data_IF_120725434374
#
_entry.id   IF_120725434374
#
_cell.length_a   1.000
_cell.length_b   1.000
_cell.length_c   1.000
_cell.angle_alpha   90.00
_cell.angle_beta   90.00
_cell.angle_gamma   90.00
#
_symmetry.space_group_name_H-M   'P 1'
#
loop_
_entity.id
_entity.type
_entity.pdbx_description
1 polymer ?
#
# COMPACT_ATOMS: atom_id res chain seq x y z
N UNK A 1 25.60 -3.45 26.64
CA UNK A 1 24.85 -3.50 25.32
C UNK A 1 23.88 -4.10 26.11
N UNK A 2 22.57 -3.62 25.99
CA UNK A 2 21.11 -4.72 26.09
C UNK A 2 20.63 -4.70 24.51
N UNK A 3 20.57 -5.51 23.82
CA UNK A 3 19.81 -5.44 22.95
C UNK A 3 18.25 -5.13 23.13
N UNK A 4 17.43 -3.99 22.55
CA UNK A 4 16.24 -3.92 23.13
C UNK A 4 15.54 -4.64 21.47
N UNK A 5 14.95 -5.89 21.87
CA UNK A 5 13.98 -6.62 21.28
C UNK A 5 12.66 -5.98 20.67
N UNK A 6 12.44 -5.48 19.59
CA UNK A 6 11.94 -4.93 19.44
C UNK A 6 10.32 -5.88 19.13
N UNK A 7 9.61 -6.14 20.05
CA UNK A 7 8.40 -7.11 20.25
C UNK A 7 7.21 -6.61 19.27
N UNK A 8 7.33 -6.45 17.88
CA UNK A 8 6.03 -6.03 17.37
C UNK A 8 5.20 -7.25 17.85
N UNK A 9 3.93 -6.74 18.99
CA UNK A 9 2.86 -7.41 19.00
C UNK A 9 2.09 -7.83 18.08
N UNK A 10 2.37 -9.38 17.69
CA UNK A 10 1.63 -9.90 17.48
C UNK A 10 0.19 -10.38 17.57
N UNK A 11 -0.24 -9.48 16.97
CA UNK A 11 -1.56 -9.78 17.09
C UNK A 11 -2.20 -11.23 16.58
N UNK A 12 -3.01 -11.85 17.36
CA UNK A 12 -2.98 -13.51 17.07
C UNK A 12 -3.94 -13.63 15.82
N UNK A 13 -3.59 -13.63 14.68
CA UNK A 13 -4.55 -13.42 13.44
C UNK A 13 -5.44 -15.07 13.81
N UNK A 14 -6.76 -14.68 14.00
CA UNK A 14 -7.46 -16.16 13.97
C UNK A 14 -7.38 -16.47 12.48
N UNK A 15 -7.38 -17.46 11.77
CA UNK A 15 -7.06 -17.81 10.47
C UNK A 15 -8.21 -17.46 9.96
N UNK A 16 -8.16 -16.55 9.00
CA UNK A 16 -9.41 -16.19 8.65
C UNK A 16 -10.05 -17.02 6.98
N UNK A 17 -10.75 -18.27 7.81
CA UNK A 17 -11.77 -18.82 6.55
C UNK A 17 -11.43 -17.91 5.48
N UNK A 18 -11.63 -18.41 4.24
CA UNK A 18 -11.65 -17.59 2.84
C UNK A 18 -13.79 -17.70 3.14
N UNK A 19 -14.00 -16.56 2.38
CA UNK A 19 -15.23 -16.37 2.71
C UNK A 19 -16.16 -17.51 2.09
N UNK A 20 -17.38 -17.59 2.87
CA UNK A 20 -18.24 -18.50 1.98
C UNK A 20 -18.46 -18.09 0.67
N UNK A 21 -18.62 -18.81 -0.57
CA UNK A 21 -19.01 -18.78 -1.93
C UNK A 21 -17.89 -18.03 -2.68
N UNK A 22 -16.75 -17.65 -2.24
CA UNK A 22 -15.73 -16.80 -3.43
C UNK A 22 -14.87 -17.65 -3.77
N UNK A 23 -14.45 -17.39 -4.80
CA UNK A 23 -13.59 -17.79 -5.36
C UNK A 23 -12.45 -17.48 -4.96
N UNK A 24 -11.38 -18.24 -5.03
CA UNK A 24 -9.89 -18.43 -4.14
C UNK A 24 -9.16 -18.97 -5.07
N UNK A 25 -7.99 -18.14 -5.39
CA UNK A 25 -6.77 -18.42 -5.89
C UNK A 25 -5.73 -17.99 -5.36
N UNK A 26 -4.91 -19.09 -4.74
CA UNK A 26 -3.90 -18.63 -3.71
C UNK A 26 -2.45 -18.61 -4.67
N UNK A 27 -1.55 -17.96 -4.36
CA UNK A 27 0.24 -18.50 -5.08
C UNK A 27 -0.08 -17.61 -6.32
N UNK A 28 -0.61 -17.08 -6.93
CA UNK A 28 -0.27 -16.73 -8.40
C UNK A 28 0.57 -16.04 -8.73
N UNK A 29 1.94 -16.54 -9.10
CA UNK A 29 3.23 -16.18 -9.97
C UNK A 29 2.80 -14.67 -10.93
N UNK A 30 3.29 -13.56 -10.53
CA UNK A 30 2.74 -12.16 -11.45
C UNK A 30 3.99 -11.92 -12.22
N UNK A 31 5.13 -12.89 -12.23
CA UNK A 31 6.55 -12.82 -12.63
C UNK A 31 7.06 -14.40 -13.09
N UNK A 32 7.26 -14.59 -14.26
CA UNK A 32 7.39 -15.74 -14.33
C UNK A 32 9.11 -15.90 -14.45
N UNK A 33 9.03 -17.11 -13.42
CA UNK A 33 10.71 -17.49 -13.42
C UNK A 33 11.36 -16.29 -11.85
N UNK A 34 9.89 -15.52 -10.95
CA UNK A 34 10.01 -14.78 -10.33
C UNK A 34 10.97 -15.50 -8.54
N UNK A 35 11.15 -14.55 -7.82
CA UNK A 35 10.97 -14.70 -6.53
C UNK A 35 10.16 -15.26 -5.58
N UNK A 36 10.46 -16.21 -4.80
CA UNK A 36 8.93 -16.97 -4.29
C UNK A 36 8.13 -15.82 -3.64
N UNK A 37 8.60 -14.99 -3.66
CA UNK A 37 7.71 -13.80 -2.66
C UNK A 37 6.98 -12.78 -4.10
N UNK A 38 7.04 -13.60 -5.19
CA UNK A 38 6.78 -12.94 -6.35
C UNK A 38 5.07 -13.06 -6.62
N UNK A 39 4.14 -13.53 -5.61
CA UNK A 39 3.10 -14.00 -5.76
C UNK A 39 2.08 -12.91 -5.12
N UNK A 40 0.39 -13.80 -5.77
CA UNK A 40 -0.56 -12.78 -4.90
C UNK A 40 -1.35 -13.91 -4.72
N UNK A 41 -2.52 -13.83 -4.01
CA UNK A 41 -3.88 -14.53 -3.46
C UNK A 41 -5.15 -13.60 -4.05
N UNK A 42 -5.51 -13.93 -4.79
CA UNK A 42 -7.05 -13.57 -5.53
C UNK A 42 -8.12 -13.55 -4.92
N UNK A 43 -9.08 -13.25 -4.51
CA UNK A 43 -10.56 -13.36 -3.57
C UNK A 43 -11.41 -13.12 -4.95
N UNK A 44 -11.90 -13.46 -5.55
CA UNK A 44 -13.31 -13.10 -6.36
C UNK A 44 -14.86 -13.28 -5.89
N UNK A 45 -15.77 -12.38 -5.47
CA UNK A 45 -17.11 -12.50 -4.99
C UNK A 45 -18.15 -13.36 -5.87
N UNK A 46 -18.93 -14.21 -5.30
CA UNK A 46 -19.85 -14.23 -6.09
C UNK A 46 -20.86 -13.27 -6.65
N UNK A 47 -21.25 -14.21 -8.09
CA UNK A 47 -22.02 -13.22 -9.09
C UNK A 47 -21.48 -12.91 -10.15
N UNK A 48 -22.31 -12.51 -11.35
CA UNK A 48 -21.80 -12.00 -12.41
C UNK A 48 -20.89 -11.19 -12.24
N UNK A 49 -19.58 -11.32 -13.14
CA UNK A 49 -18.47 -10.03 -13.42
C UNK A 49 -18.83 -9.57 -14.20
N UNK A 50 -17.63 -8.85 -14.82
CA UNK A 50 -16.66 -8.38 -14.64
C UNK A 50 -16.54 -7.40 -12.85
N UNK A 51 -15.72 -8.09 -11.93
CA UNK A 51 -15.43 -6.94 -10.57
C UNK A 51 -14.92 -6.18 -10.38
N UNK A 52 -14.88 -4.92 -10.12
CA UNK A 52 -13.90 -4.08 -9.74
C UNK A 52 -12.54 -4.40 -8.59
N UNK A 53 -11.44 -4.18 -8.59
CA UNK A 53 -10.53 -4.68 -7.90
C UNK A 53 -10.17 -3.86 -7.09
N UNK A 54 -10.01 -4.34 -5.54
CA UNK A 54 -9.03 -3.69 -4.84
C UNK A 54 -8.29 -4.48 -4.67
N UNK A 55 -6.60 -3.93 -4.94
CA UNK A 55 -4.97 -4.38 -4.52
C UNK A 55 -4.69 -3.97 -3.50
N UNK A 56 -4.51 -5.19 -2.30
CA UNK A 56 -3.85 -4.71 -0.93
C UNK A 56 -2.36 -5.19 -0.90
N UNK A 57 -1.86 -4.24 -0.34
CA UNK A 57 -0.38 -4.01 -0.21
C UNK A 57 0.27 -3.97 1.42
N UNK A 58 0.69 -4.74 1.99
CA UNK A 58 0.86 -5.38 3.15
C UNK A 58 1.98 -4.18 3.52
N UNK A 59 1.90 -3.60 5.19
CA UNK A 59 2.95 -2.77 5.57
C UNK A 59 4.11 -3.76 6.08
N UNK A 60 4.50 -3.49 7.32
CA UNK A 60 5.95 -4.43 7.91
C UNK A 60 6.99 -4.05 7.77
N UNK A 61 7.30 -2.27 7.41
CA UNK A 61 8.49 -1.75 6.76
C UNK A 61 9.65 -1.86 6.12
N UNK A 62 8.38 -2.50 5.07
CA UNK A 62 9.69 -3.44 3.99
C UNK A 62 10.51 -4.68 4.00
N UNK A 63 10.07 -4.81 5.65
CA UNK A 63 11.41 -6.12 6.14
C UNK A 63 10.35 -7.67 6.58
N UNK A 64 9.20 -7.22 6.63
CA UNK A 64 8.12 -8.41 7.07
C UNK A 64 6.48 -8.38 6.28
N UNK A 65 6.32 -9.19 6.82
CA UNK A 65 4.33 -8.76 6.16
C UNK A 65 4.71 -9.81 4.79
N UNK A 66 3.41 -9.88 4.65
CA UNK A 66 2.45 -11.36 3.71
C UNK A 66 1.45 -10.93 3.07
N UNK A 67 0.98 -11.50 2.19
CA UNK A 67 -0.69 -11.31 1.40
C UNK A 67 -1.37 -11.98 2.12
N UNK A 68 -0.76 -13.02 3.70
CA UNK A 68 -1.97 -14.07 4.09
C UNK A 68 -3.11 -13.02 5.34
N UNK A 69 -3.14 -11.95 4.90
CA UNK A 69 -3.88 -11.21 5.92
C UNK A 69 -4.18 -9.42 5.20
N UNK A 70 -5.44 -10.12 4.18
CA UNK A 70 -5.91 -8.92 3.54
C UNK A 70 -6.94 -8.12 4.27
N UNK A 71 -6.65 -7.41 4.94
CA UNK A 71 -7.61 -6.18 5.85
C UNK A 71 -8.99 -5.65 4.54
N UNK A 72 -8.55 -5.58 3.21
CA UNK A 72 -10.07 -5.20 2.43
C UNK A 72 -11.03 -6.36 1.86
N UNK A 73 -10.54 -8.02 2.81
CA UNK A 73 -11.45 -8.48 2.49
C UNK A 73 -12.56 -8.95 3.88
N UNK A 74 -12.06 -8.21 5.14
CA UNK A 74 -12.46 -8.44 6.23
C UNK A 74 -13.56 -7.15 6.20
N UNK A 75 -13.28 -6.41 5.37
CA UNK A 75 -14.25 -4.53 5.80
C UNK A 75 -15.46 -4.73 4.15
N UNK A 76 -14.62 -4.59 3.31
CA UNK A 76 -15.41 -4.88 1.87
C UNK A 76 -16.39 -6.42 2.16
N UNK A 77 -16.33 -7.10 2.94
CA UNK A 77 -17.53 -8.49 2.94
C UNK A 77 -18.84 -7.90 2.94
N UNK A 78 -19.39 -8.19 1.48
CA UNK A 78 -20.88 -7.84 1.39
C UNK A 78 -20.91 -7.30 -0.25
N UNK A 79 -19.63 -6.77 -0.04
CA UNK A 79 -19.39 -5.41 -1.42
C UNK A 79 -19.10 -6.60 -2.74
N UNK A 80 -19.10 -5.74 -3.79
CA UNK A 80 -18.79 -6.34 -4.86
C UNK A 80 -17.28 -6.32 -5.53
N UNK A 81 -16.51 -6.12 -5.06
CA UNK A 81 -15.06 -5.92 -5.22
C UNK A 81 -14.29 -7.01 -5.39
N UNK A 82 -13.63 -8.21 -6.16
CA UNK A 82 -12.54 -9.04 -6.04
C UNK A 82 -11.52 -7.95 -5.32
N UNK A 83 -10.54 -8.62 -4.58
CA UNK A 83 -9.50 -8.34 -3.97
C UNK A 83 -8.59 -9.51 -4.49
N UNK A 84 -6.53 -8.52 -4.68
CA UNK A 84 -5.60 -8.91 -4.60
C UNK A 84 -4.98 -8.74 -3.84
N UNK A 85 -4.44 -9.98 -2.78
CA UNK A 85 -3.05 -9.46 -1.74
C UNK A 85 -1.69 -10.18 -2.51
N UNK A 86 -1.01 -8.88 -2.50
CA UNK A 86 -0.05 -8.73 -2.73
C UNK A 86 1.09 -8.95 -2.23
N UNK A 87 1.96 -10.00 -2.06
CA UNK A 87 3.47 -9.68 -1.77
C UNK A 87 4.66 -8.99 -2.28
N UNK A 88 5.36 -8.89 -1.94
CA UNK A 88 6.53 -7.87 -2.82
C UNK A 88 8.01 -8.36 -2.55
N UNK A 89 9.04 -8.24 -2.64
CA UNK A 89 10.47 -8.50 -1.96
C UNK A 89 11.19 -7.51 -1.10
N UNK A 90 11.00 -8.18 0.01
CA UNK A 90 11.45 -7.47 1.00
C UNK A 90 13.37 -6.59 0.91
N UNK A 91 13.21 -6.06 1.64
CA UNK A 91 14.33 -5.17 1.24
C UNK A 91 15.68 -5.90 1.85
N UNK A 92 15.53 -7.19 2.51
CA UNK A 92 16.85 -8.11 2.72
C UNK A 92 16.51 -9.12 1.32
N UNK A 93 15.96 -8.86 1.12
CA UNK A 93 16.24 -9.72 -0.45
C UNK A 93 16.60 -8.91 -1.82
N UNK A 94 15.51 -8.03 -1.84
CA UNK A 94 16.06 -6.60 -3.20
C UNK A 94 15.92 -5.32 -2.16
N UNK A 95 16.79 -4.33 -2.57
CA UNK A 95 16.99 -3.14 -2.63
C UNK A 95 15.75 -2.29 -3.29
N UNK A 96 15.09 -0.87 -2.90
CA UNK A 96 14.46 -0.05 -3.48
C UNK A 96 15.04 0.20 -4.95
N UNK A 97 14.26 0.10 -6.28
CA UNK A 97 13.05 0.28 -6.43
C UNK A 97 12.28 -1.45 -6.62
N UNK A 98 13.02 -2.31 -6.45
CA UNK A 98 12.01 -3.63 -6.05
C UNK A 98 10.65 -3.88 -6.17
N UNK A 99 10.31 -2.88 -4.78
CA UNK A 99 9.35 -2.93 -4.08
C UNK A 99 8.00 -2.36 -4.81
N UNK A 100 8.17 -1.78 -5.78
CA UNK A 100 7.35 -0.70 -5.97
C UNK A 100 7.10 -1.62 -7.67
N UNK A 101 8.69 -2.08 -7.93
CA UNK A 101 8.38 -2.74 -9.15
C UNK A 101 7.87 -3.68 -9.26
N UNK A 102 7.48 -4.46 -7.93
CA UNK A 102 7.26 -5.91 -7.94
C UNK A 102 5.18 -5.18 -7.50
N UNK A 103 5.00 -4.63 -6.94
CA UNK A 103 3.49 -4.23 -7.11
C UNK A 103 3.42 -3.47 -8.29
N UNK A 104 4.27 -3.07 -9.24
CA UNK A 104 3.57 -2.46 -10.47
C UNK A 104 3.20 -3.49 -11.19
N UNK A 105 4.24 -4.55 -11.30
CA UNK A 105 4.14 -5.93 -12.37
C UNK A 105 2.78 -6.86 -11.83
N UNK A 106 2.49 -6.96 -10.18
CA UNK A 106 1.30 -7.59 -9.99
C UNK A 106 0.24 -6.63 -10.50
N UNK A 107 0.02 -5.42 -10.74
CA UNK A 107 -0.90 -4.66 -11.45
C UNK A 107 -1.30 -5.19 -13.07
N UNK A 108 -0.30 -4.79 -13.65
CA UNK A 108 0.05 -5.61 -14.95
C UNK A 108 -0.48 -6.60 -15.49
N UNK A 109 -0.10 -7.57 -14.55
CA UNK A 109 -0.42 -9.37 -14.36
C UNK A 109 -1.97 -8.93 -13.85
N UNK A 110 -2.26 -8.48 -13.44
CA UNK A 110 -3.97 -8.32 -13.14
C UNK A 110 -4.75 -8.07 -13.99
N UNK A 111 -4.20 -7.21 -14.74
CA UNK A 111 -5.26 -6.53 -16.02
C UNK A 111 -4.80 -7.20 -17.34
N UNK A 112 -3.60 -8.26 -17.55
CA UNK A 112 -3.76 -8.82 -18.26
C UNK A 112 -4.22 -9.54 -17.87
N UNK A 113 -4.74 -10.69 -16.97
CA UNK A 113 -5.56 -11.63 -17.16
C UNK A 113 -7.02 -11.28 -16.40
N UNK A 114 -7.50 -10.19 -16.47
CA UNK A 114 -9.05 -9.53 -15.96
C UNK A 114 -10.06 -10.23 -17.19
N UNK A 115 -9.88 -10.94 -17.88
CA UNK A 115 -10.96 -11.55 -18.30
C UNK A 115 -10.93 -12.82 -17.90
N UNK A 116 -9.52 -13.80 -17.77
CA UNK A 116 -9.72 -15.08 -16.85
C UNK A 116 -10.27 -15.10 -15.69
N UNK A 117 -10.13 -14.07 -14.78
CA UNK A 117 -10.66 -13.90 -13.66
C UNK A 117 -11.72 -12.80 -13.40
N UNK A 118 -12.17 -12.45 -14.26
CA UNK A 118 -13.85 -11.91 -14.37
C UNK A 118 -13.86 -10.55 -13.61
N UNK A 119 -12.72 -9.57 -13.42
CA UNK A 119 -11.80 -8.64 -13.58
C UNK A 119 -12.31 -7.53 -14.73
N UNK A 120 -12.57 -6.87 -14.22
CA UNK A 120 -12.63 -5.28 -14.74
C UNK A 120 -11.59 -4.66 -14.58
N UNK A 121 -10.61 -4.38 -15.71
CA UNK A 121 -9.61 -3.68 -16.19
C UNK A 121 -9.34 -2.21 -15.64
N UNK A 122 -10.53 -1.81 -16.35
CA UNK A 122 -10.45 -0.45 -16.04
C UNK A 122 -10.92 0.58 -14.68
N UNK A 123 -11.12 -0.71 -13.54
CA UNK A 123 -11.58 -0.10 -12.38
C UNK A 123 -10.91 -0.59 -11.21
N UNK A 124 -9.43 -0.65 -10.87
CA UNK A 124 -8.71 -1.07 -10.38
C UNK A 124 -8.25 0.02 -9.19
N UNK A 125 -8.38 -0.50 -8.44
CA UNK A 125 -7.93 0.43 -6.95
C UNK A 125 -6.74 0.01 -5.90
N UNK A 126 -5.39 0.85 -5.52
CA UNK A 126 -4.44 0.12 -4.59
C UNK A 126 -4.93 0.53 -3.29
N UNK A 127 -4.95 -0.24 -2.20
CA UNK A 127 -5.48 -0.05 -0.54
C UNK A 127 -3.89 -0.52 0.30
N UNK A 128 -3.91 -0.04 0.92
CA UNK A 128 -2.27 -0.58 1.23
C UNK A 128 -2.27 0.52 3.13
N UNK A 129 -1.32 0.04 3.67
CA UNK A 129 -0.90 0.32 5.30
C UNK A 129 0.23 0.67 5.38
N UNK A 130 1.40 1.78 6.21
CA UNK A 130 2.06 1.60 6.61
C UNK A 130 3.44 1.73 5.29
N UNK A 131 4.61 0.78 5.42
CA UNK A 131 5.24 0.20 4.04
C UNK A 131 4.64 0.17 2.70
N UNK A 132 3.19 -0.33 3.16
CA UNK A 132 2.53 -0.54 2.02
C UNK A 132 1.37 0.58 1.41
N UNK A 133 1.10 1.58 2.54
CA UNK A 133 0.60 2.91 2.03
C UNK A 133 1.47 3.54 1.53
N UNK A 134 3.34 3.79 1.84
CA UNK A 134 4.23 4.14 0.88
C UNK A 134 4.31 3.85 -0.88
N UNK A 135 4.12 2.25 -0.70
CA UNK A 135 3.80 1.33 -2.21
C UNK A 135 2.60 1.76 -3.25
N UNK A 136 1.49 2.05 -2.24
CA UNK A 136 0.32 2.74 -2.76
C UNK A 136 0.27 3.68 -3.21
N UNK A 137 0.89 4.45 -2.32
CA UNK A 137 0.83 6.26 -2.77
C UNK A 137 2.22 6.47 -3.99
N UNK A 138 3.09 5.36 -4.23
CA UNK A 138 3.98 5.55 -5.78
C UNK A 138 3.10 4.39 -6.62
N UNK A 139 2.15 3.71 -6.56
CA UNK A 139 1.09 3.18 -7.55
C UNK A 139 0.61 4.12 -8.26
N UNK A 140 -0.15 5.41 -7.09
CA UNK A 140 -0.99 6.50 -7.47
C UNK A 140 -0.21 7.67 -8.25
N UNK A 141 1.02 7.68 -7.51
CA UNK A 141 1.48 8.82 -8.01
C UNK A 141 2.76 8.76 -9.07
N UNK A 142 3.24 7.65 -9.31
CA UNK A 142 4.68 7.36 -10.38
C UNK A 142 4.54 6.81 -11.59
N UNK A 143 3.46 7.40 -11.98
CA UNK A 143 3.10 7.03 -13.72
C UNK A 143 3.33 6.09 -13.91
N UNK A 144 3.84 6.00 -15.41
CA UNK A 144 4.64 4.66 -15.88
C UNK A 144 6.46 4.69 -15.57
N UNK A 145 6.45 5.37 -14.22
CA UNK A 145 8.13 5.07 -13.49
C UNK A 145 8.16 3.86 -12.82
N UNK A 146 9.15 3.02 -13.23
CA UNK A 146 9.39 1.80 -12.20
C UNK A 146 8.52 0.80 -13.16
N UNK A 147 7.85 0.88 -14.16
CA UNK A 147 7.31 -0.07 -15.18
C UNK A 147 8.26 -1.12 -16.07
N UNK A 148 8.89 -2.05 -15.34
CA UNK A 148 9.69 -2.60 -16.09
C UNK A 148 8.97 -4.16 -15.61
N UNK A 149 9.62 -5.14 -16.81
CA UNK A 149 9.33 -6.53 -17.22
C UNK A 149 8.46 -7.18 -18.04
N UNK A 150 7.88 -8.09 -17.45
CA UNK A 150 6.45 -8.46 -18.19
C UNK A 150 5.11 -7.40 -18.37
N UNK A 151 4.35 -7.79 -19.08
CA UNK A 151 3.16 -7.34 -19.29
C UNK A 151 3.17 -5.68 -19.94
N UNK A 152 4.20 -5.24 -20.34
CA UNK A 152 4.44 -3.76 -20.38
C UNK A 152 3.16 -3.55 -21.05
N UNK A 153 2.53 -3.94 -21.76
CA UNK A 153 1.63 -3.53 -22.55
C UNK A 153 0.07 -3.07 -21.77
N UNK A 154 0.35 -3.72 -20.55
CA UNK A 154 -0.93 -3.32 -19.76
C UNK A 154 -0.56 -2.37 -18.70
N UNK A 155 -0.89 -1.02 -18.65
CA UNK A 155 -1.11 -0.19 -17.72
C UNK A 155 -0.65 -0.86 -16.25
N UNK A 156 0.18 -0.30 -15.20
CA UNK A 156 0.20 -0.50 -13.94
C UNK A 156 -0.66 0.91 -13.23
N UNK A 157 -1.06 1.68 -13.85
CA UNK A 157 -2.10 2.54 -13.09
C UNK A 157 -3.38 2.04 -12.42
N UNK A 158 -3.52 3.01 -11.23
CA UNK A 158 -4.53 2.61 -10.34
C UNK A 158 -5.61 3.76 -10.39
N UNK A 159 -7.10 3.83 -10.49
CA UNK A 159 -7.63 4.23 -10.65
C UNK A 159 -8.11 4.90 -9.19
N UNK A 160 -7.86 4.41 -8.07
CA UNK A 160 -8.55 4.98 -6.34
C UNK A 160 -6.85 5.09 -5.64
N UNK A 161 -6.27 5.20 -4.76
CA UNK A 161 -5.59 5.37 -3.94
C UNK A 161 -6.02 5.37 -2.43
N UNK A 162 -5.84 4.38 -1.44
CA UNK A 162 -6.47 4.26 -0.14
C UNK A 162 -5.34 3.73 0.62
N UNK A 163 -4.61 5.08 1.16
CA UNK A 163 -3.31 5.32 1.89
C UNK A 163 -3.37 5.30 3.40
N UNK A 164 -3.22 3.92 4.46
CA UNK A 164 -3.20 4.42 5.58
C UNK A 164 -1.62 4.93 6.15
N UNK A 165 -1.49 5.37 6.68
CA UNK A 165 -0.66 5.69 7.47
C UNK A 165 0.68 5.45 6.67
N UNK A 166 0.95 5.84 4.99
CA UNK A 166 2.50 5.80 4.50
C UNK A 166 3.44 6.76 5.09
N UNK A 167 4.80 6.34 5.08
CA UNK A 167 5.94 6.99 5.40
C UNK A 167 5.78 7.66 3.50
N UNK A 168 6.01 9.08 3.34
CA UNK A 168 6.33 9.65 2.09
C UNK A 168 7.78 10.40 2.11
N UNK A 169 8.28 11.29 2.63
CA UNK A 169 10.07 11.52 2.60
C UNK A 169 10.38 11.25 3.94
N UNK A 170 10.89 9.94 3.55
CA UNK A 170 12.11 9.62 4.50
C UNK A 170 13.09 10.48 5.47
N UNK A 171 13.79 11.23 4.72
CA UNK A 171 14.48 12.62 5.27
C UNK A 171 13.52 13.72 6.25
N UNK A 172 12.47 13.72 6.26
CA UNK A 172 11.61 14.67 6.71
C UNK A 172 11.52 13.72 8.40
N UNK A 173 10.97 12.61 8.51
CA UNK A 173 10.10 11.78 9.31
C UNK A 173 10.90 12.28 10.84
N UNK A 174 12.18 12.27 11.21
CA UNK A 174 12.67 12.24 12.36
C UNK A 174 12.75 13.75 12.99
N UNK A 175 12.31 14.74 12.24
CA UNK A 175 11.93 16.00 12.71
C UNK A 175 10.40 16.37 12.92
N UNK A 176 9.59 15.55 12.46
CA UNK A 176 8.31 16.06 12.66
C UNK A 176 7.71 14.54 13.72
N UNK A 177 8.87 13.58 14.21
CA UNK A 177 8.63 12.19 15.14
C UNK A 177 8.37 12.39 16.51
N UNK A 178 6.96 12.17 16.61
CA UNK A 178 6.84 12.42 18.38
C UNK A 178 8.14 11.91 19.35
N UNK A 179 7.86 12.86 20.46
CA UNK A 179 8.79 12.18 21.52
C UNK A 179 8.39 10.95 21.92
N UNK A 180 7.71 10.17 21.98
CA UNK A 180 7.43 8.38 21.68
C UNK A 180 8.07 7.92 20.78
N UNK A 181 8.34 8.54 19.72
CA UNK A 181 9.06 7.39 18.85
C UNK A 181 10.08 6.29 19.03
N UNK A 182 10.32 4.90 18.76
CA UNK A 182 10.69 4.35 19.45
C UNK A 182 12.60 3.91 18.75
N UNK A 183 12.41 4.91 17.63
CA UNK A 183 13.83 5.04 16.88
C UNK A 183 14.18 6.14 16.04
N UNK A 184 15.06 6.06 15.50
CA UNK A 184 15.41 7.16 14.32
C UNK A 184 15.22 6.53 13.17
N UNK A 185 14.68 7.25 12.12
CA UNK A 185 14.75 7.18 10.54
C UNK A 185 16.12 6.99 10.09
N UNK A 186 16.56 8.07 10.09
CA UNK A 186 18.11 8.35 9.89
C UNK A 186 19.29 7.66 10.57
N UNK A 187 18.44 6.34 11.37
CA UNK A 187 20.10 5.40 11.72
C UNK A 187 20.00 4.40 10.84
N UNK A 188 21.66 3.58 11.10
CA UNK A 188 21.90 2.91 9.94
C UNK A 188 20.79 1.73 10.13
N UNK A 189 20.42 1.46 10.94
CA UNK A 189 19.62 0.18 11.26
C UNK A 189 18.28 0.05 11.01
N UNK A 190 17.80 1.53 10.84
CA UNK A 190 16.32 1.86 10.58
C UNK A 190 15.51 1.15 8.68
N UNK A 191 15.08 0.86 9.54
CA UNK A 191 14.10 0.09 7.76
C UNK A 191 13.94 1.13 6.70
N UNK A 192 14.38 2.41 6.61
CA UNK A 192 14.69 3.20 5.49
C UNK A 192 16.20 2.87 5.12
N UNK A 193 16.64 3.24 5.97
CA UNK A 193 18.13 3.15 5.78
C UNK A 193 18.74 1.32 4.70
N UNK A 194 17.63 0.38 5.28
CA UNK A 194 17.65 -1.04 4.65
C UNK A 194 17.25 -0.66 3.61
N UNK A 195 16.05 0.04 3.33
CA UNK A 195 15.43 0.19 1.94
C UNK A 195 16.08 0.63 0.95
N UNK A 196 16.73 1.55 1.63
CA UNK A 196 17.71 2.23 -0.02
C UNK A 196 18.90 1.63 0.22
N UNK A 197 19.30 0.68 0.83
CA UNK A 197 20.57 0.04 0.69
C UNK A 197 21.82 0.49 1.45
N UNK A 198 21.63 1.12 2.26
CA UNK A 198 22.78 2.29 3.17
C UNK A 198 21.97 3.30 3.98
N UNK A 199 22.85 3.71 4.97
CA UNK A 199 22.83 5.09 5.56
C UNK A 199 21.79 6.10 4.92
N UNK A 200 20.56 6.23 5.42
CA UNK A 200 19.43 7.46 4.99
C UNK A 200 20.18 8.46 4.50
N UNK A 201 21.12 8.91 4.81
CA UNK A 201 21.46 10.20 4.70
C UNK A 201 22.61 10.64 3.42
N UNK A 202 22.84 8.93 2.95
CA UNK A 202 24.13 9.32 2.22
C UNK A 202 23.18 8.53 1.11
N UNK A 203 22.54 8.19 1.23
CA UNK A 203 21.22 7.61 -0.23
C UNK A 203 19.99 8.51 -0.51
N UNK A 204 20.87 9.68 -0.29
CA UNK A 204 19.03 10.97 -0.77
C UNK A 204 18.70 10.49 -1.98
N UNK A 205 19.29 10.65 -2.91
CA UNK A 205 18.83 10.46 -4.23
C UNK A 205 17.66 9.15 -4.28
N UNK A 206 18.37 8.04 -3.73
CA UNK A 206 17.42 7.10 -3.44
C UNK A 206 15.99 7.05 -2.60
N UNK A 207 16.23 7.96 -1.81
CA UNK A 207 15.20 7.99 -1.03
C UNK A 207 14.23 9.38 -1.49
N UNK A 208 14.28 10.16 -2.25
CA UNK A 208 13.98 10.85 -3.06
C UNK A 208 13.27 10.37 -4.23
N UNK A 209 13.31 9.15 -4.78
CA UNK A 209 12.69 8.44 -5.87
C UNK A 209 12.07 7.56 -5.06
N UNK A 210 11.98 7.02 -3.99
CA UNK A 210 11.09 6.14 -3.08
C UNK A 210 9.71 7.04 -2.61
N UNK A 211 10.18 8.36 -2.50
CA UNK A 211 9.10 9.09 -2.17
C UNK A 211 8.04 9.51 -3.18
N UNK A 212 6.43 9.28 -2.53
CA UNK A 212 5.88 9.40 -3.23
C UNK A 212 5.52 10.78 -4.09
N UNK A 213 5.93 12.05 -3.32
CA UNK A 213 5.53 13.32 -3.20
C UNK A 213 6.44 13.94 -4.94
N UNK A 214 7.47 13.71 -4.78
CA UNK A 214 8.16 13.94 -5.67
C UNK A 214 7.62 13.55 -7.27
N UNK A 215 6.90 12.39 -7.26
CA UNK A 215 6.05 11.80 -8.60
C UNK A 215 5.26 12.55 -8.73
N UNK A 216 4.52 13.02 -7.94
CA UNK A 216 2.95 14.11 -8.15
C UNK A 216 2.49 14.72 -9.07
N UNK A 217 2.28 14.36 -9.81
CA UNK A 217 1.01 15.15 -11.24
C UNK A 217 0.13 15.07 -11.39
N UNK A 218 -0.73 16.10 -12.12
CA UNK A 218 -2.32 15.94 -12.24
C UNK A 218 -3.11 15.50 -12.78
N UNK A 219 -2.09 14.21 -13.22
CA UNK A 219 -3.01 13.34 -14.02
C UNK A 219 -2.60 11.70 -13.00
N UNK A 220 -2.92 12.25 -11.80
CA UNK A 220 -2.62 10.64 -10.75
C UNK A 220 -4.11 10.71 -10.48
N UNK A 221 -4.26 9.23 -9.46
CA UNK A 221 -5.63 9.12 -8.80
C UNK A 221 -5.93 9.50 -7.87
N UNK A 222 -7.16 9.54 -7.95
CA UNK A 222 -7.99 10.28 -6.39
C UNK A 222 -7.23 9.33 -4.79
N UNK A 223 -6.93 10.12 -3.95
CA UNK A 223 -6.40 9.59 -2.84
C UNK A 223 -7.35 9.40 -1.52
N UNK A 224 -7.45 8.61 -0.90
CA UNK A 224 -8.57 8.78 0.34
C UNK A 224 -6.93 8.26 1.24
N UNK A 225 -6.58 9.42 2.30
CA UNK A 225 -5.48 9.15 3.09
C UNK A 225 -5.95 9.16 4.77
N UNK A 226 -6.00 8.09 5.43
CA UNK A 226 -6.17 7.75 6.75
C UNK A 226 -4.91 7.68 7.73
N UNK A 227 -4.99 8.69 9.16
CA UNK A 227 -3.63 8.41 9.79
C UNK A 227 -3.96 8.69 11.25
N UNK A 228 -3.69 8.40 12.08
CA UNK A 228 -3.44 9.02 13.17
C UNK A 228 -2.71 9.92 14.02
N UNK A 229 -3.17 10.43 15.03
CA UNK A 229 -2.70 11.70 14.98
C UNK A 229 -1.23 11.69 16.29
N UNK A 230 -1.52 10.24 17.03
CA UNK A 230 -0.92 9.73 17.98
C UNK A 230 0.16 8.53 17.35
N UNK A 231 0.41 8.86 15.72
CA UNK A 231 1.90 7.69 15.35
C UNK A 231 2.92 8.01 15.96
N UNK A 232 3.10 7.06 16.29
CA UNK A 232 4.95 7.16 17.43
C UNK A 232 5.95 6.70 16.11
N UNK A 233 5.36 5.54 14.80
CA UNK A 233 6.01 4.85 13.51
C UNK A 233 6.43 6.03 12.73
N UNK A 234 4.96 6.67 12.04
CA UNK A 234 5.55 7.32 10.93
C UNK A 234 4.62 8.39 11.36
N UNK A 235 5.16 10.02 11.71
CA UNK A 235 4.69 11.52 12.36
C UNK A 235 3.27 11.50 10.68
N UNK A 236 2.42 11.48 11.28
CA UNK A 236 1.37 12.52 10.76
C UNK A 236 1.77 13.54 9.18
N UNK A 237 2.38 14.34 9.92
CA UNK A 237 3.74 15.04 9.34
C UNK A 237 3.68 14.58 7.75
N UNK A 238 4.30 13.34 7.46
CA UNK A 238 4.11 12.74 6.11
C UNK A 238 3.05 12.83 5.01
N UNK A 239 1.33 12.08 5.69
CA UNK A 239 0.24 12.36 4.96
C UNK A 239 0.43 13.53 5.03
N UNK A 240 0.60 14.89 5.64
CA UNK A 240 -0.20 16.38 5.37
C UNK A 240 1.11 16.55 4.09
N UNK A 241 2.37 16.15 4.14
CA UNK A 241 3.27 16.47 3.11
C UNK A 241 2.67 16.05 1.26
N UNK A 242 2.22 14.56 1.67
CA UNK A 242 1.50 13.93 0.29
C UNK A 242 0.15 14.56 -0.08
N UNK A 243 -0.95 15.01 1.33
CA UNK A 243 -1.68 15.87 0.81
C UNK A 243 -1.69 17.70 0.38
N UNK A 244 -0.63 17.55 0.67
CA UNK A 244 -0.54 19.23 0.23
C UNK A 244 0.40 18.99 -1.26
N UNK A 245 0.99 18.11 -1.66
CA UNK A 245 1.38 18.08 -2.87
C UNK A 245 0.47 18.12 -4.28
N UNK A 246 -0.51 16.64 -3.88
CA UNK A 246 -1.79 16.02 -4.66
C UNK A 246 -3.09 17.38 -4.53
N UNK A 247 -3.65 17.98 -3.42
CA UNK A 247 -4.06 19.40 -3.72
C UNK A 247 -3.62 20.53 -4.29
N UNK A 248 -1.71 20.66 -4.48
CA UNK A 248 -1.40 21.86 -5.02
C UNK A 248 -1.27 21.27 -6.68
N UNK A 249 -1.51 20.01 -7.54
CA UNK A 249 -1.49 19.23 -8.29
C UNK A 249 -2.76 19.59 -8.89
N UNK A 250 -3.82 19.80 -8.13
CA UNK A 250 -5.38 19.66 -8.49
C UNK A 250 -5.85 17.81 -8.40
N UNK A 251 -5.23 17.54 -7.98
CA UNK A 251 -5.31 15.50 -7.76
C UNK A 251 -6.55 15.87 -6.31
N UNK A 252 -7.66 15.19 -6.59
CA UNK A 252 -8.71 15.03 -5.87
C UNK A 252 -8.12 14.18 -4.34
N UNK A 253 -7.63 14.81 -2.87
CA UNK A 253 -7.70 14.01 -2.13
C UNK A 253 -8.09 14.29 -0.80
N UNK A 254 -8.39 13.67 -0.13
CA UNK A 254 -8.79 13.17 1.36
C UNK A 254 -8.40 12.69 2.46
N UNK A 255 -7.51 13.72 3.54
CA UNK A 255 -7.10 13.39 4.64
C UNK A 255 -8.16 13.27 5.61
N UNK A 256 -8.02 12.05 6.21
CA UNK A 256 -8.67 11.99 7.13
C UNK A 256 -8.01 11.51 8.62
N UNK A 257 -7.76 12.34 9.71
CA UNK A 257 -7.19 12.02 10.45
C UNK A 257 -7.79 11.59 12.17
N UNK A 258 -7.33 10.35 12.38
CA UNK A 258 -7.72 9.51 13.49
C UNK A 258 -7.45 10.52 14.80
N UNK A 259 -8.05 11.15 15.33
CA UNK A 259 -7.89 11.70 16.55
C UNK A 259 -7.42 10.74 17.74
N UNK A 260 -6.31 10.76 18.62
CA UNK A 260 -5.81 9.85 19.38
C UNK A 260 -5.30 8.67 19.23
N UNK A 261 -5.61 8.12 17.69
CA UNK A 261 -5.14 6.84 17.17
C UNK A 261 -3.25 6.85 17.16
N UNK A 262 -2.83 6.21 17.39
CA UNK A 262 -1.40 5.36 16.98
C UNK A 262 -0.82 4.86 15.69
N UNK A 263 -0.23 4.09 15.43
CA UNK A 263 -0.49 3.45 13.75
C UNK A 263 -1.12 2.58 13.35
N UNK A 264 -2.37 2.82 13.22
CA UNK A 264 -3.67 1.69 12.73
C UNK A 264 -4.04 1.35 13.96
N UNK A 265 -3.42 1.75 14.95
CA UNK A 265 -4.49 1.27 16.41
C UNK A 265 -5.24 2.65 16.80
N UNK A 266 -6.39 2.22 17.27
CA UNK A 266 -7.34 2.86 16.99
C UNK A 266 -8.50 3.13 16.08
N UNK A 267 -7.71 2.38 15.00
CA UNK A 267 -9.08 3.25 13.98
C UNK A 267 -10.26 1.76 13.85
N UNK A 268 -10.09 0.85 14.38
CA UNK A 268 -11.34 -0.11 14.63
C UNK A 268 -12.12 0.52 15.35
N UNK A 269 -12.01 1.20 16.57
CA UNK A 269 -13.09 2.37 17.58
C UNK A 269 -13.24 3.11 15.97
N UNK A 270 -13.01 3.84 15.65
CA UNK A 270 -13.89 4.89 14.64
C UNK A 270 -14.64 4.45 13.30
N UNK A 271 -16.21 5.02 13.86
CA UNK A 271 -17.25 4.05 12.62
C UNK A 271 -16.96 4.52 11.85
N UNK A 272 -16.57 5.86 11.19
CA UNK A 272 -16.14 6.69 10.30
C UNK A 272 -15.26 6.22 9.26
N UNK A 273 -14.31 5.19 9.36
CA UNK A 273 -13.05 4.99 8.48
C UNK A 273 -14.00 3.99 7.28
N UNK A 274 -14.52 2.95 7.85
CA UNK A 274 -14.81 2.21 6.89
C UNK A 274 -16.24 2.46 6.10
N UNK A 275 -17.21 2.90 6.15
CA UNK A 275 -17.94 3.73 5.41
C UNK A 275 -17.25 4.62 4.43
N UNK A 276 -16.29 5.87 5.01
CA UNK A 276 -15.85 6.73 4.13
C UNK A 276 -15.00 6.22 2.69
N UNK A 277 -14.44 4.37 3.38
CA UNK A 277 -13.60 4.22 2.45
C UNK A 277 -14.48 3.14 1.02
N UNK A 278 -15.21 2.41 2.00
CA UNK A 278 -16.39 2.42 0.84
C UNK A 278 -17.32 3.35 -0.41
N UNK A 279 -17.43 4.25 0.39
CA UNK A 279 -18.31 5.93 -0.06
C UNK A 279 -16.74 6.44 -1.21
N UNK A 280 -15.73 6.05 -0.85
CA UNK A 280 -14.64 6.76 -1.25
C UNK A 280 -14.43 5.65 -2.74
N UNK A 281 -14.17 4.43 -2.85
CA UNK A 281 -14.31 3.25 -3.76
C UNK A 281 -15.47 3.29 -4.47
N UNK A 282 -17.12 2.99 -4.20
CA UNK A 282 -17.77 3.50 -4.78
C UNK A 282 -17.91 4.59 -5.72
N UNK A 283 -17.66 5.37 -5.36
CA UNK A 283 -17.38 7.27 -6.31
C UNK A 283 -16.51 6.71 -7.10
N UNK A 284 -15.36 6.16 -7.21
CA UNK A 284 -13.99 6.70 -8.08
C UNK A 284 -13.70 5.33 -9.15
N UNK A 285 -14.38 4.28 -8.52
CA UNK A 285 -14.87 2.80 -9.26
C UNK A 285 -15.88 2.91 -9.89
N UNK A 286 -16.67 3.90 -10.12
CA UNK A 286 -17.85 3.38 -11.12
C UNK A 286 -17.79 3.09 -12.31
N UNK A 287 -18.97 2.39 -12.76
CA UNK A 287 -18.68 2.60 -14.14
C UNK A 287 -19.38 3.56 -15.12
N UNK A 288 -18.63 4.22 -15.75
CA UNK A 288 -19.07 5.83 -16.67
C UNK A 288 -19.95 4.76 -17.77
#
# INVERSE_FOLDING_TARGET
>A
MRAAVLVFGIVAFVNAQDPAGWKVSKDLPYVSYGAARQTLDLYVPPGSGPHPLVIWIHGGAWKTGSKADPLPLRLLAGERYAIASVNYRLSHMAKFPAQIEDCKAAVRWLRAHASKYALDPARFAAWGSSAGGQLVALLGTAGDKFDLGEYTEASSRVQAVVDYYGPTDFLQMDAHALASAPFKHAALDSPESDLVGGPLLENDLVAARANPVTHVTRDDAPFLIVHGDQDPLVPLHQSQLLESALRKAGVPVTLYVVTGAGHGKGFEQDPKIVPMVKEFLARTLRTR
#
